data_IF_362249241680
#
_entry.id   IF_362249241680
#
_cell.length_a   1.000
_cell.length_b   1.000
_cell.length_c   1.000
_cell.angle_alpha   90.00
_cell.angle_beta   90.00
_cell.angle_gamma   90.00
#
_symmetry.space_group_name_H-M   'P 1'
#
loop_
_entity.id
_entity.type
_entity.pdbx_description
1 polymer ?
#
# COMPACT_ATOMS: atom_id res chain seq x y z
N UNK A 1 -18.51 24.51 -23.03
CA UNK A 1 -17.86 22.77 -22.74
C UNK A 1 -16.82 22.74 -23.67
N UNK A 2 -16.01 23.22 -25.05
CA UNK A 2 -15.00 23.01 -24.95
C UNK A 2 -13.13 23.87 -23.97
N UNK A 3 -13.88 25.29 -23.54
CA UNK A 3 -13.00 25.35 -22.47
C UNK A 3 -12.91 24.55 -21.21
N UNK A 4 -13.87 24.07 -20.41
CA UNK A 4 -13.73 23.56 -19.54
C UNK A 4 -13.42 21.58 -19.67
N UNK A 5 -13.25 21.49 -21.04
CA UNK A 5 -12.50 20.36 -21.30
C UNK A 5 -10.54 20.49 -21.40
N UNK A 6 -10.70 21.84 -21.49
CA UNK A 6 -9.32 22.66 -21.74
C UNK A 6 -8.77 22.69 -20.41
N UNK A 7 -9.42 23.23 -19.64
CA UNK A 7 -9.21 23.49 -17.97
C UNK A 7 -8.67 21.91 -17.62
N UNK A 8 -9.47 21.11 -17.30
CA UNK A 8 -9.28 19.71 -17.13
C UNK A 8 -7.69 19.23 -17.49
N UNK A 9 -7.45 19.24 -18.43
CA UNK A 9 -6.20 19.20 -19.58
C UNK A 9 -4.85 19.47 -18.79
N UNK A 10 -5.36 20.23 -18.29
CA UNK A 10 -3.65 21.14 -17.65
C UNK A 10 -3.27 20.97 -16.00
N UNK A 11 -4.79 20.10 -15.17
CA UNK A 11 -3.97 19.76 -14.00
C UNK A 11 -3.22 18.82 -14.32
N UNK A 12 -1.96 18.89 -12.59
CA UNK A 12 -1.32 17.36 -12.78
C UNK A 12 -1.73 16.42 -12.48
N UNK A 13 -1.33 15.22 -12.88
CA UNK A 13 -2.54 14.02 -12.41
C UNK A 13 -1.72 13.99 -11.13
N UNK A 14 -2.87 13.25 -10.51
CA UNK A 14 -2.98 13.40 -8.31
C UNK A 14 -2.76 11.68 -8.21
N UNK A 15 -1.85 11.49 -7.48
CA UNK A 15 -1.63 10.21 -7.02
C UNK A 15 -2.00 9.82 -5.88
N UNK A 16 -2.98 9.05 -5.80
CA UNK A 16 -3.35 8.53 -4.32
C UNK A 16 -2.31 7.13 -3.56
N UNK A 17 -1.19 7.63 -2.63
CA UNK A 17 -0.19 6.27 -2.33
C UNK A 17 -1.36 6.41 -0.73
N UNK A 18 -1.55 4.41 -0.98
CA UNK A 18 -2.56 4.34 0.00
C UNK A 18 -1.47 2.93 0.95
N UNK A 19 -0.46 3.19 1.53
CA UNK A 19 0.32 2.00 2.19
C UNK A 19 -0.20 0.87 2.95
N UNK A 20 -0.16 -0.12 3.87
CA UNK A 20 0.06 -0.55 4.68
C UNK A 20 0.48 0.06 6.01
N UNK A 21 -0.04 0.39 7.05
CA UNK A 21 0.23 1.37 8.34
C UNK A 21 1.52 0.48 8.97
N UNK A 22 2.80 -0.32 8.33
CA UNK A 22 3.70 -1.15 8.73
C UNK A 22 5.07 -0.13 8.62
N UNK A 23 6.22 0.27 9.18
CA UNK A 23 7.47 0.60 8.61
C UNK A 23 8.20 0.31 7.06
N UNK A 24 8.10 -1.28 7.21
CA UNK A 24 8.47 -2.03 6.12
C UNK A 24 7.39 -1.43 5.13
N UNK A 25 6.62 -1.07 4.70
CA UNK A 25 5.45 -0.82 3.57
C UNK A 25 5.29 0.56 3.43
N UNK A 26 5.35 1.72 4.27
CA UNK A 26 5.81 3.36 4.32
C UNK A 26 6.65 3.67 4.02
N UNK A 27 8.43 3.04 4.16
CA UNK A 27 9.18 3.47 3.55
C UNK A 27 9.60 3.48 2.30
N UNK A 28 9.15 2.46 1.66
CA UNK A 28 9.47 2.18 0.41
C UNK A 28 8.54 2.90 -0.41
N UNK A 29 7.24 3.23 -0.21
CA UNK A 29 5.84 4.11 -0.58
C UNK A 29 6.45 5.82 -0.60
N UNK A 30 7.00 5.92 0.61
CA UNK A 30 7.18 7.72 0.72
C UNK A 30 8.31 7.95 0.08
N UNK A 31 9.35 6.84 -0.12
CA UNK A 31 10.15 6.64 -1.57
C UNK A 31 10.13 7.42 -2.87
N UNK A 32 8.59 6.30 -3.07
CA UNK A 32 8.01 6.15 -4.40
C UNK A 32 7.37 7.79 -4.76
N UNK A 33 6.69 8.27 -3.21
CA UNK A 33 5.90 9.50 -3.46
C UNK A 33 6.85 10.56 -3.85
N UNK A 34 8.00 10.07 -2.93
CA UNK A 34 9.38 11.66 -3.01
C UNK A 34 9.78 11.81 -5.14
N UNK A 35 9.90 10.70 -5.49
CA UNK A 35 10.04 10.51 -7.12
C UNK A 35 9.57 10.84 -7.70
N UNK A 36 8.07 10.42 -7.61
CA UNK A 36 6.85 11.43 -8.13
C UNK A 36 6.45 12.86 -7.69
N UNK A 37 6.42 13.15 -6.58
CA UNK A 37 6.72 14.43 -6.41
C UNK A 37 7.74 15.45 -7.03
N UNK A 38 8.93 14.73 -7.07
CA UNK A 38 9.73 15.42 -8.07
C UNK A 38 9.85 15.27 -9.34
N UNK A 39 8.71 14.41 -10.27
CA UNK A 39 8.45 14.58 -11.77
C UNK A 39 7.25 15.16 -11.96
N UNK A 40 6.98 15.93 -11.01
CA UNK A 40 5.93 16.95 -11.12
C UNK A 40 4.52 16.32 -10.89
N UNK A 41 4.23 15.18 -10.50
CA UNK A 41 3.07 14.45 -9.96
C UNK A 41 2.69 14.84 -8.66
N UNK A 42 1.54 15.46 -8.65
CA UNK A 42 0.69 15.68 -7.46
C UNK A 42 0.44 14.39 -6.41
N UNK A 43 0.71 14.33 -5.08
CA UNK A 43 0.72 13.14 -4.41
C UNK A 43 0.20 13.34 -2.97
N UNK A 44 -1.29 13.00 -2.56
CA UNK A 44 -1.73 12.30 -1.72
C UNK A 44 -1.23 11.19 -1.43
N UNK A 45 -0.65 11.52 0.26
CA UNK A 45 -0.17 10.16 1.01
C UNK A 45 -1.26 9.69 2.13
N UNK A 46 -2.11 8.69 2.08
CA UNK A 46 -3.10 8.76 2.75
C UNK A 46 -2.54 7.10 3.72
N UNK A 47 -2.52 7.79 5.31
CA UNK A 47 -2.05 7.15 6.07
C UNK A 47 -3.14 7.08 7.07
N UNK A 48 -2.64 5.82 8.10
CA UNK A 48 -3.86 6.15 8.81
C UNK A 48 -3.41 7.17 10.04
N UNK A 49 -4.36 7.49 10.96
CA UNK A 49 -3.88 8.64 11.87
C UNK A 49 -2.63 8.26 12.99
N UNK A 50 -2.63 6.89 13.62
CA UNK A 50 -2.15 6.52 14.13
C UNK A 50 -0.60 6.93 13.88
N UNK A 51 -0.19 5.93 12.65
CA UNK A 51 1.13 5.93 12.05
C UNK A 51 1.86 7.34 11.66
N UNK A 52 0.78 7.82 11.49
CA UNK A 52 1.20 9.50 10.70
C UNK A 52 1.67 10.30 12.07
N UNK A 53 0.69 10.04 13.24
CA UNK A 53 1.46 10.75 14.39
C UNK A 53 3.11 10.31 14.57
N UNK A 54 3.33 8.42 14.79
CA UNK A 54 4.42 8.38 14.56
C UNK A 54 5.49 8.57 13.93
N UNK A 55 5.30 8.88 13.00
CA UNK A 55 5.93 9.49 11.84
C UNK A 55 6.47 11.07 11.92
N UNK A 56 5.35 11.64 12.53
CA UNK A 56 5.88 13.28 13.03
C UNK A 56 6.84 13.00 14.52
N UNK A 57 6.46 12.31 15.39
CA UNK A 57 7.17 12.16 16.59
C UNK A 57 8.98 11.68 16.10
N UNK A 58 9.18 11.28 15.11
CA UNK A 58 10.42 9.74 15.45
C UNK A 58 10.90 10.43 14.04
N UNK A 59 10.63 11.14 12.74
CA UNK A 59 10.97 11.59 10.95
C UNK A 59 11.16 12.83 10.29
N UNK A 60 10.50 14.01 11.37
CA UNK A 60 10.21 14.84 10.43
C UNK A 60 9.74 15.16 9.31
N UNK A 61 8.67 14.41 9.15
CA UNK A 61 8.30 13.88 7.58
C UNK A 61 7.79 15.11 7.31
N UNK A 62 6.96 16.13 8.14
CA UNK A 62 6.50 17.16 7.14
C UNK A 62 7.51 17.90 6.62
N UNK A 63 8.67 18.32 7.17
CA UNK A 63 9.63 19.17 7.12
C UNK A 63 10.44 18.62 5.78
N UNK A 64 11.01 17.05 5.60
CA UNK A 64 11.29 16.26 4.40
C UNK A 64 10.37 16.59 3.25
N UNK A 65 9.53 16.68 3.13
CA UNK A 65 8.23 16.78 2.37
C UNK A 65 7.78 18.10 2.16
N UNK A 66 7.99 19.38 2.86
CA UNK A 66 7.28 20.69 2.80
C UNK A 66 7.57 20.92 1.53
N UNK A 67 8.84 21.27 0.94
CA UNK A 67 9.16 21.71 -0.31
C UNK A 67 8.54 21.13 -1.66
N UNK A 68 8.25 20.03 -1.49
CA UNK A 68 7.70 19.00 -2.59
C UNK A 68 6.24 19.90 -3.12
N UNK A 69 5.76 20.79 -3.96
CA UNK A 69 4.87 21.17 -4.69
C UNK A 69 3.48 20.43 -4.81
N UNK A 70 2.41 20.38 -4.40
CA UNK A 70 1.58 19.57 -4.50
C UNK A 70 1.47 18.32 -3.44
N UNK A 71 2.69 17.55 -2.77
CA UNK A 71 2.43 16.33 -1.47
C UNK A 71 1.30 17.18 -0.67
N UNK A 72 0.93 16.20 -0.44
CA UNK A 72 0.12 16.32 0.60
C UNK A 72 0.04 14.98 1.77
N UNK A 73 -0.15 14.81 3.05
CA UNK A 73 -0.31 13.96 3.81
C UNK A 73 -1.78 14.14 4.29
N UNK A 74 -2.82 12.88 3.96
CA UNK A 74 -3.91 12.85 4.53
C UNK A 74 -3.84 11.25 5.73
N UNK A 75 -4.91 11.47 6.55
CA UNK A 75 -5.06 10.42 7.54
C UNK A 75 -6.61 9.92 7.46
N UNK A 76 -6.62 8.40 7.56
CA UNK A 76 -7.59 7.66 7.68
C UNK A 76 -8.22 7.01 9.17
N UNK A 77 -8.88 6.61 10.01
CA UNK A 77 -8.97 6.07 10.84
C UNK A 77 -8.72 4.36 10.68
N UNK A 78 -7.85 4.16 11.71
CA UNK A 78 -7.52 1.95 11.34
C UNK A 78 -8.90 1.48 11.97
N UNK A 79 -10.12 2.15 12.40
CA UNK A 79 -11.13 1.54 12.57
C UNK A 79 -10.48 0.79 14.22
N UNK A 80 -9.50 1.09 14.91
CA UNK A 80 -9.74 0.01 16.44
C UNK A 80 -9.45 0.94 17.35
N UNK A 81 -10.12 0.89 18.51
CA UNK A 81 -10.20 1.70 19.53
C UNK A 81 -9.25 2.50 20.17
N UNK A 82 -9.14 3.56 20.67
CA UNK A 82 -7.70 4.08 21.01
C UNK A 82 -6.78 3.73 22.21
N UNK A 83 -7.31 3.21 22.63
CA UNK A 83 -6.63 2.30 23.79
C UNK A 83 -6.11 0.98 23.06
N UNK A 84 -6.08 0.79 21.82
CA UNK A 84 -5.52 -0.49 21.42
C UNK A 84 -3.98 -0.23 21.07
N UNK A 85 -3.34 -1.22 21.63
CA UNK A 85 -1.78 -0.68 21.56
C UNK A 85 -1.13 -0.67 20.11
N UNK A 86 -1.41 -1.46 19.11
CA UNK A 86 -1.00 -1.07 18.14
C UNK A 86 0.07 -1.98 17.88
N UNK A 87 0.63 -2.26 18.93
CA UNK A 87 2.49 -3.15 18.65
C UNK A 87 2.31 -4.24 17.73
N UNK A 88 3.42 -5.00 17.58
CA UNK A 88 3.97 -5.55 16.36
C UNK A 88 2.90 -6.98 16.60
N UNK A 89 3.52 -7.19 17.94
CA UNK A 89 2.36 -8.68 18.00
C UNK A 89 0.52 -8.32 17.90
N UNK A 90 0.25 -7.48 17.50
CA UNK A 90 -1.12 -6.65 17.12
C UNK A 90 -1.46 -6.19 16.05
N UNK A 91 -0.66 -6.27 14.82
CA UNK A 91 -0.16 -6.13 13.19
C UNK A 91 -1.61 -6.34 12.59
N UNK A 92 -1.96 -7.41 13.02
CA UNK A 92 -3.44 -8.40 12.83
C UNK A 92 -3.77 -7.80 12.74
N UNK A 93 -5.09 -7.74 14.09
CA UNK A 93 -5.77 -6.74 14.17
C UNK A 93 -6.09 -5.48 13.29
N UNK A 94 -5.03 -4.81 13.28
CA UNK A 94 -4.95 -3.48 12.39
C UNK A 94 -5.43 -3.50 10.97
N UNK A 95 -4.63 -5.00 10.38
CA UNK A 95 -5.10 -4.94 9.19
C UNK A 95 -6.40 -5.93 8.88
N UNK A 96 -6.90 -6.67 9.56
CA UNK A 96 -8.14 -6.84 9.36
C UNK A 96 -9.17 -5.80 9.70
N UNK A 97 -9.19 -4.94 11.24
CA UNK A 97 -10.20 -3.65 11.09
C UNK A 97 -10.40 -2.77 9.88
N UNK A 98 -8.74 -2.85 9.11
CA UNK A 98 -8.76 -1.96 8.14
C UNK A 98 -9.60 -2.55 6.81
N UNK A 99 -9.39 -4.14 6.41
CA UNK A 99 -10.10 -4.31 5.68
C UNK A 99 -11.81 -4.31 5.52
N UNK A 100 -12.02 -4.45 6.97
CA UNK A 100 -13.56 -4.59 7.65
C UNK A 100 -14.11 -3.12 7.26
N UNK A 101 -13.51 -2.12 7.71
CA UNK A 101 -13.92 -1.06 8.31
C UNK A 101 -13.69 0.04 7.17
N UNK A 102 -12.35 0.23 6.28
CA UNK A 102 -11.80 1.23 5.78
C UNK A 102 -12.99 1.12 4.07
N UNK A 103 -13.53 0.30 3.59
CA UNK A 103 -13.79 0.10 2.79
C UNK A 103 -14.92 1.33 2.10
N UNK A 104 -16.10 1.41 3.17
CA UNK A 104 -16.77 2.76 2.84
C UNK A 104 -15.88 3.80 2.95
N UNK A 105 -15.26 4.18 4.19
CA UNK A 105 -14.58 5.72 4.31
C UNK A 105 -13.85 6.11 3.18
N UNK A 106 -12.46 4.50 2.77
CA UNK A 106 -12.29 5.68 1.61
C UNK A 106 -13.07 6.24 0.19
N UNK A 107 -14.07 4.92 -0.09
CA UNK A 107 -15.11 5.42 -0.75
C UNK A 107 -15.63 6.98 -1.20
N UNK A 108 -16.29 6.78 0.51
CA UNK A 108 -16.78 8.70 0.73
C UNK A 108 -15.72 9.60 0.52
N UNK A 109 -14.30 9.28 0.96
CA UNK A 109 -13.28 10.43 1.23
C UNK A 109 -12.88 10.50 -0.28
N UNK A 110 -12.57 9.59 -1.47
CA UNK A 110 -12.59 9.77 -2.54
C UNK A 110 -13.31 10.56 -3.52
N UNK A 111 -14.95 9.74 -3.26
CA UNK A 111 -16.25 10.86 -3.84
C UNK A 111 -16.70 12.20 -3.49
N UNK A 112 -15.97 12.53 -2.20
CA UNK A 112 -16.66 13.70 -1.86
C UNK A 112 -15.06 14.93 -1.89
N UNK A 113 -14.13 14.70 -2.66
CA UNK A 113 -13.00 15.15 -3.09
C UNK A 113 -11.85 15.35 -1.65
N UNK A 114 -12.19 15.11 -0.54
CA UNK A 114 -11.50 14.93 0.73
C UNK A 114 -9.51 14.80 0.29
N UNK A 115 -9.60 13.53 -0.67
CA UNK A 115 -8.41 13.67 -0.83
C UNK A 115 -7.98 14.25 -2.22
N UNK A 116 -8.66 15.03 -2.76
CA UNK A 116 -8.63 16.03 -4.29
C UNK A 116 -9.01 14.88 -5.18
N UNK A 117 -8.52 15.63 -6.50
CA UNK A 117 -9.00 14.76 -7.69
C UNK A 117 -8.24 13.36 -8.17
N UNK A 118 -8.23 12.79 -7.73
CA UNK A 118 -7.53 11.31 -7.99
C UNK A 118 -7.69 11.01 -8.96
N UNK A 119 -6.04 10.95 -9.78
CA UNK A 119 -6.46 10.32 -11.30
C UNK A 119 -5.72 8.67 -11.26
N UNK A 120 -5.43 8.31 -10.02
CA UNK A 120 -4.65 6.70 -10.34
C UNK A 120 -4.48 6.79 -8.46
N UNK A 121 -4.59 5.75 -8.17
CA UNK A 121 -4.58 5.22 -6.93
C UNK A 121 -3.23 4.16 -7.01
N UNK A 122 -2.02 4.08 -6.16
CA UNK A 122 -1.54 3.09 -5.63
C UNK A 122 -1.48 2.55 -4.33
N UNK A 123 -1.80 1.52 -4.34
CA UNK A 123 -2.29 0.73 -3.00
C UNK A 123 -1.22 -0.12 -2.69
N UNK A 124 -0.87 -0.55 -1.43
CA UNK A 124 -0.18 -1.76 -0.85
C UNK A 124 -0.86 -3.11 -1.13
N UNK A 125 -0.39 -3.90 -1.87
CA UNK A 125 -0.51 -5.03 -2.03
C UNK A 125 -1.39 -5.68 -1.54
N UNK A 126 -2.02 -5.58 0.32
CA UNK A 126 -2.15 -6.04 1.13
C UNK A 126 -3.56 -5.51 1.25
N UNK A 127 -3.95 -4.39 1.05
CA UNK A 127 -5.22 -3.93 0.75
C UNK A 127 -5.79 -3.71 -0.50
N UNK A 128 -5.36 -4.15 -1.73
CA UNK A 128 -5.77 -4.54 -2.95
C UNK A 128 -7.13 -4.64 -3.77
N UNK A 129 -7.44 -5.96 -2.33
CA UNK A 129 -8.90 -6.38 -2.80
C UNK A 129 -10.38 -5.45 -2.14
N UNK A 130 -10.15 -5.02 -1.19
CA UNK A 130 -11.48 -3.81 -1.55
C UNK A 130 -11.12 -2.67 -2.04
N UNK A 131 -9.95 -2.35 -2.26
CA UNK A 131 -9.43 -0.84 -2.65
C UNK A 131 -10.06 -0.78 -4.20
N UNK A 132 -9.39 -1.95 -4.92
CA UNK A 132 -9.86 -2.38 -6.06
C UNK A 132 -10.88 -2.48 -6.39
N UNK A 133 -11.71 -2.84 -5.69
CA UNK A 133 -13.69 -2.53 -5.63
C UNK A 133 -13.95 -0.98 -5.31
N UNK A 134 -13.43 -0.38 -4.76
CA UNK A 134 -13.54 0.91 -4.66
C UNK A 134 -13.18 2.02 -6.15
N UNK A 135 -11.85 1.53 -6.63
CA UNK A 135 -11.46 2.41 -7.39
C UNK A 135 -12.02 1.68 -9.03
N UNK A 136 -12.66 0.31 -9.08
CA UNK A 136 -13.65 0.05 -10.37
C UNK A 136 -15.27 0.86 -10.29
N UNK A 137 -15.55 1.15 -8.91
CA UNK A 137 -16.58 1.87 -8.40
C UNK A 137 -16.88 3.20 -9.25
N UNK A 138 -15.30 3.71 -8.78
CA UNK A 138 -15.46 5.58 -9.51
C UNK A 138 -14.59 5.38 -10.32
N UNK A 139 -14.49 4.71 -10.91
CA UNK A 139 -13.82 4.29 -12.29
C UNK A 139 -12.31 5.47 -12.32
N UNK A 140 -11.49 4.95 -11.50
CA UNK A 140 -10.28 5.15 -11.12
C UNK A 140 -9.24 4.28 -11.35
N UNK A 141 -7.94 4.85 -12.42
CA UNK A 141 -7.34 3.66 -12.20
C UNK A 141 -6.43 2.97 -10.97
N UNK A 142 -5.99 2.16 -11.27
CA UNK A 142 -5.40 1.47 -9.69
C UNK A 142 -4.24 0.50 -10.26
N UNK A 143 -3.12 0.73 -9.21
CA UNK A 143 -2.00 0.04 -9.53
C UNK A 143 -1.39 -0.66 -7.56
N UNK A 144 -1.16 -1.53 -7.96
CA UNK A 144 -0.50 -2.37 -6.92
C UNK A 144 0.95 -2.34 -6.45
N UNK A 145 1.26 -1.62 -5.36
CA UNK A 145 2.63 -2.03 -5.11
C UNK A 145 2.66 -2.98 -3.99
N UNK A 146 3.53 -3.90 -4.41
CA UNK A 146 3.97 -4.70 -3.42
C UNK A 146 5.92 -4.53 -2.64
N UNK A 147 6.00 -5.03 -1.43
CA UNK A 147 7.51 -4.24 -0.69
C UNK A 147 8.29 -5.77 -0.51
N UNK A 148 7.74 -6.76 -0.73
CA UNK A 148 8.48 -7.89 -1.17
C UNK A 148 9.25 -8.25 -3.05
N UNK A 149 10.22 -9.08 -3.22
CA UNK A 149 10.78 -9.45 -4.33
C UNK A 149 9.62 -10.40 -5.16
N UNK A 150 9.88 -10.48 -6.53
CA UNK A 150 8.89 -11.12 -7.36
C UNK A 150 8.70 -12.56 -6.69
N UNK A 151 10.03 -13.10 -6.88
CA UNK A 151 9.73 -14.86 -6.07
C UNK A 151 9.03 -14.63 -4.99
N UNK A 152 8.88 -14.14 -3.91
CA UNK A 152 8.08 -13.60 -2.43
C UNK A 152 6.75 -13.47 -3.14
N UNK A 153 6.15 -12.73 -3.58
CA UNK A 153 5.01 -12.86 -4.39
C UNK A 153 4.31 -13.66 -5.28
N UNK A 154 5.11 -14.03 -6.05
CA UNK A 154 4.83 -14.96 -6.74
C UNK A 154 4.42 -16.42 -5.48
N UNK A 155 5.33 -16.85 -4.66
CA UNK A 155 4.98 -17.81 -4.06
C UNK A 155 3.98 -17.58 -2.90
N UNK A 156 3.77 -16.46 -2.56
CA UNK A 156 2.31 -15.76 -2.01
C UNK A 156 1.16 -16.31 -2.76
N UNK A 157 1.10 -15.76 -4.22
CA UNK A 157 0.00 -16.17 -4.90
C UNK A 157 -0.25 -17.74 -5.33
N UNK A 158 0.74 -18.15 -5.48
CA UNK A 158 0.70 -19.68 -5.89
C UNK A 158 -0.11 -20.57 -4.48
N UNK A 159 0.01 -20.28 -3.29
CA UNK A 159 -0.28 -20.81 -1.94
C UNK A 159 -1.54 -21.18 -2.42
N UNK A 160 -2.68 -20.55 -3.09
CA UNK A 160 -4.47 -21.48 -2.87
C UNK A 160 -4.04 -22.19 -4.48
N UNK A 161 -3.23 -22.23 -5.56
CA UNK A 161 -3.09 -23.51 -6.14
C UNK A 161 -2.14 -24.85 -5.74
N UNK A 162 -1.43 -24.14 -4.80
CA UNK A 162 -0.59 -25.66 -4.02
C UNK A 162 -2.09 -26.36 -3.11
N UNK A 163 -2.76 -25.71 -2.84
CA UNK A 163 -3.57 -26.22 -1.73
C UNK A 163 -4.30 -26.68 -2.45
N UNK A 164 -5.20 -26.22 -3.59
CA UNK A 164 -6.33 -26.90 -4.47
C UNK A 164 -5.48 -28.10 -5.43
N UNK A 165 -4.54 -28.17 -5.53
CA UNK A 165 -4.00 -29.17 -6.18
C UNK A 165 -3.43 -30.28 -5.18
N UNK A 166 -3.60 -30.06 -3.87
CA UNK A 166 -2.89 -30.78 -2.80
C UNK A 166 -1.59 -31.14 -2.67
N UNK A 167 -1.19 -30.35 -3.44
CA UNK A 167 0.39 -30.49 -3.22
C UNK A 167 1.19 -29.47 -1.53
N UNK A 168 0.61 -28.12 -1.09
CA UNK A 168 0.20 -28.51 0.64
C UNK A 168 -0.89 -28.58 0.97
N UNK A 169 -1.36 -29.34 2.53
CA UNK A 169 0.38 -29.20 3.24
C UNK A 169 1.12 -30.53 2.64
N UNK A 170 2.47 -30.38 3.11
CA UNK A 170 3.51 -31.21 2.81
C UNK A 170 3.10 -32.58 3.63
N UNK A 171 2.92 -33.56 3.14
CA UNK A 171 2.30 -34.54 4.23
C UNK A 171 3.85 -35.36 4.26
N UNK A 172 4.16 -35.81 5.25
CA UNK A 172 4.96 -37.37 5.84
C UNK A 172 6.26 -36.73 5.94
N UNK A 173 6.81 -35.44 5.79
CA UNK A 173 8.29 -34.84 6.05
C UNK A 173 8.75 -34.53 7.36
N UNK A 174 8.94 -35.03 8.17
CA UNK A 174 9.56 -34.75 9.42
C UNK A 174 10.68 -33.31 8.84
N UNK A 175 11.16 -32.71 9.67
CA UNK A 175 11.98 -31.18 8.78
C UNK A 175 13.17 -31.61 9.76
N UNK A 176 13.76 -32.95 10.21
CA UNK A 176 14.66 -33.56 10.10
C UNK A 176 15.33 -33.93 9.18
N UNK A 177 15.45 -33.82 7.85
CA UNK A 177 15.61 -34.81 6.80
C UNK A 177 15.90 -33.47 5.90
N UNK A 178 15.32 -32.55 5.97
CA UNK A 178 15.90 -31.52 5.10
C UNK A 178 17.29 -30.88 4.70
N UNK A 179 18.00 -32.27 3.87
CA UNK A 179 19.15 -31.65 3.76
C UNK A 179 19.21 -30.57 2.57
N UNK A 180 19.71 -29.50 2.47
CA UNK A 180 19.59 -28.51 1.19
C UNK A 180 20.83 -29.43 0.89
N UNK A 181 20.73 -29.75 -0.73
CA UNK A 181 21.75 -30.07 -1.44
C UNK A 181 22.62 -28.85 -1.71
N UNK A 182 23.67 -29.00 -1.42
CA UNK A 182 24.59 -27.75 -1.83
C UNK A 182 24.96 -27.86 -3.12
N UNK A 183 24.08 -26.71 -4.13
CA UNK A 183 23.94 -26.50 -5.76
C UNK A 183 25.53 -26.35 -5.54
N UNK A 184 26.77 -27.01 -5.70
CA UNK A 184 27.60 -26.52 -6.64
C UNK A 184 27.59 -24.98 -7.39
N UNK A 185 27.99 -23.60 -6.57
CA UNK A 185 28.36 -22.75 -7.33
C UNK A 185 29.65 -23.09 -8.31
N UNK A 186 29.22 -23.06 -9.76
CA UNK A 186 29.95 -22.74 -10.74
C UNK A 186 30.29 -21.81 -11.10
N UNK A 187 31.43 -21.38 -10.67
CA UNK A 187 32.30 -20.01 -10.51
C UNK A 187 32.04 -19.60 -12.38
N UNK A 188 31.65 -18.42 -12.15
CA UNK A 188 31.51 -17.77 -13.84
C UNK A 188 31.92 -16.91 -13.50
N UNK A 189 33.58 -17.06 -14.63
CA UNK A 189 34.19 -15.79 -14.86
C UNK A 189 33.91 -14.72 -15.14
#
# INVERSE_FOLDING_TARGET
>A
MAMEQQVARHQPPRVLIFPLPEPGHINPQLKLAELLALSGIHVTFLNTLFMHNRLLLHADIEARFASYSGFVFKTIPDGLPDDHPRSAEKKTDVIVSMMMKTKKLLKQMLASGQLGLVTCIIVDRVFAGFTTEVADELQIPIMQFSVINACGDWAITSIRNLVETGQLPIRGTSFSNFQISKTKQSKVY
#
